data_IF_368260377471
#
_entry.id   IF_368260377471
#
_cell.length_a   1.000
_cell.length_b   1.000
_cell.length_c   1.000
_cell.angle_alpha   90.00
_cell.angle_beta   90.00
_cell.angle_gamma   90.00
#
_symmetry.space_group_name_H-M   'P 1'
#
loop_
_entity.id
_entity.type
_entity.pdbx_description
1 polymer ?
#
# COMPACT_ATOMS: atom_id res chain seq x y z
N UNK A 1 -11.10 -35.20 -1.08
CA UNK A 1 -12.47 -35.34 -0.33
C UNK A 1 -12.22 -34.98 0.63
N UNK A 2 -11.41 -34.61 1.69
CA UNK A 2 -11.69 -33.92 2.71
C UNK A 2 -11.51 -32.40 2.32
N UNK A 3 -10.94 -32.11 1.33
CA UNK A 3 -10.97 -30.11 1.09
C UNK A 3 -12.56 -29.68 0.50
N UNK A 4 -13.30 -30.52 -0.17
CA UNK A 4 -14.54 -30.53 -0.57
C UNK A 4 -15.75 -30.49 0.79
N UNK A 5 -15.45 -31.08 1.89
CA UNK A 5 -16.26 -31.40 2.98
C UNK A 5 -16.05 -29.72 3.74
N UNK A 6 -14.71 -29.09 3.78
CA UNK A 6 -14.57 -27.97 4.86
C UNK A 6 -14.84 -27.13 4.06
N UNK A 7 -14.91 -26.82 2.83
CA UNK A 7 -15.30 -25.19 1.87
C UNK A 7 -16.77 -25.10 2.35
N UNK A 8 -17.76 -26.10 2.95
CA UNK A 8 -19.06 -25.70 3.23
C UNK A 8 -19.22 -25.72 5.01
N UNK A 9 -18.21 -26.00 5.68
CA UNK A 9 -17.97 -25.68 7.27
C UNK A 9 -18.34 -23.93 7.23
N UNK A 10 -18.54 -23.50 8.88
CA UNK A 10 -19.26 -22.17 8.72
C UNK A 10 -18.41 -21.35 8.42
N UNK A 11 -18.41 -20.37 7.90
CA UNK A 11 -17.97 -19.13 7.50
C UNK A 11 -16.96 -18.46 8.12
N UNK A 12 -16.96 -19.15 9.37
CA UNK A 12 -15.72 -18.50 10.48
C UNK A 12 -14.69 -19.43 11.00
N UNK A 13 -13.75 -19.24 11.45
CA UNK A 13 -13.14 -20.46 12.44
C UNK A 13 -13.29 -20.22 13.70
N UNK A 14 -13.84 -21.71 14.10
CA UNK A 14 -14.16 -21.79 15.43
C UNK A 14 -13.13 -21.15 16.51
N UNK A 15 -13.68 -20.52 17.68
CA UNK A 15 -13.00 -20.49 18.60
C UNK A 15 -11.70 -21.64 19.22
N UNK A 16 -12.32 -22.81 18.72
CA UNK A 16 -10.90 -23.85 19.03
C UNK A 16 -9.82 -23.96 18.25
N UNK A 17 -10.50 -23.55 16.83
CA UNK A 17 -9.34 -23.90 15.95
C UNK A 17 -8.65 -22.24 15.66
N UNK A 18 -9.00 -21.24 16.16
CA UNK A 18 -8.24 -20.10 16.67
C UNK A 18 -7.00 -20.46 17.78
N UNK A 19 -7.71 -21.12 19.07
CA UNK A 19 -6.99 -21.50 20.14
C UNK A 19 -5.56 -22.32 19.33
N UNK A 20 -6.19 -23.33 18.57
CA UNK A 20 -5.29 -24.39 18.47
C UNK A 20 -3.94 -23.87 17.67
N UNK A 21 -3.98 -22.58 16.76
CA UNK A 21 -3.24 -21.76 15.97
C UNK A 21 -2.55 -21.36 16.61
N UNK A 22 -2.85 -20.29 17.59
CA UNK A 22 -2.60 -19.92 18.34
C UNK A 22 -1.13 -20.99 19.61
N UNK A 23 -1.61 -21.99 20.06
CA UNK A 23 -0.90 -22.27 20.96
C UNK A 23 0.07 -23.12 19.78
N UNK A 24 0.09 -23.66 18.51
CA UNK A 24 1.11 -23.74 17.28
C UNK A 24 2.12 -22.64 17.38
N UNK A 25 1.69 -21.80 17.31
CA UNK A 25 2.27 -20.61 17.10
C UNK A 25 3.52 -20.69 18.22
N UNK A 26 2.47 -20.33 19.67
CA UNK A 26 3.28 -20.41 20.43
C UNK A 26 4.50 -21.43 20.60
N UNK A 27 4.62 -22.98 20.15
CA UNK A 27 5.18 -23.80 20.29
C UNK A 27 6.32 -23.37 19.43
N UNK A 28 6.09 -22.70 18.00
CA UNK A 28 7.66 -21.95 17.52
C UNK A 28 8.28 -20.78 18.19
N UNK A 29 7.44 -20.48 19.37
CA UNK A 29 8.23 -19.00 19.67
C UNK A 29 8.17 -18.15 18.54
N UNK A 30 6.58 -18.04 18.34
CA UNK A 30 6.21 -16.89 17.34
C UNK A 30 5.42 -16.32 18.25
N UNK A 31 5.05 -14.81 18.36
CA UNK A 31 4.92 -14.14 18.72
C UNK A 31 3.39 -13.58 18.21
N UNK A 32 1.82 -13.93 18.74
CA UNK A 32 1.13 -14.09 17.70
C UNK A 32 0.65 -12.29 17.95
N UNK A 33 0.35 -11.46 17.13
CA UNK A 33 -0.11 -10.04 17.03
C UNK A 33 -1.34 -10.07 16.38
N UNK A 34 -2.38 -9.74 17.03
CA UNK A 34 -3.62 -8.77 16.10
C UNK A 34 -3.56 -7.34 15.86
N UNK A 35 -2.93 -7.28 14.43
CA UNK A 35 -2.02 -6.22 14.08
C UNK A 35 -3.41 -4.91 14.02
N UNK A 36 -4.36 -5.66 13.88
CA UNK A 36 -5.33 -4.75 13.36
C UNK A 36 -5.99 -4.15 14.52
N UNK A 37 -6.45 -4.98 15.14
CA UNK A 37 -7.03 -4.47 16.88
C UNK A 37 -5.88 -3.99 17.76
N UNK A 38 -4.78 -4.07 18.01
CA UNK A 38 -3.52 -3.46 18.47
C UNK A 38 -3.75 -1.99 17.62
N UNK A 39 -3.48 -2.33 16.48
CA UNK A 39 -3.73 -0.30 16.33
C UNK A 39 -4.37 0.64 16.42
N UNK A 40 -5.86 -0.29 16.32
CA UNK A 40 -7.26 0.63 16.66
C UNK A 40 -7.33 0.47 18.22
N UNK A 41 -6.84 0.30 18.74
CA UNK A 41 -6.86 0.46 20.40
C UNK A 41 -5.83 0.81 20.80
N UNK A 42 -4.61 1.26 20.25
CA UNK A 42 -3.80 2.17 21.05
C UNK A 42 -3.69 3.50 20.11
N UNK A 43 -4.47 3.56 18.80
CA UNK A 43 -4.28 5.00 17.68
C UNK A 43 -5.94 5.63 18.29
N UNK A 44 -5.43 7.17 18.95
CA UNK A 44 -6.36 7.97 18.48
C UNK A 44 -6.66 8.60 17.65
N UNK A 45 -5.93 8.79 16.53
CA UNK A 45 -6.42 9.66 14.98
C UNK A 45 -4.65 10.06 14.37
N UNK A 46 -5.20 10.08 13.62
CA UNK A 46 -3.70 10.97 12.56
C UNK A 46 -3.61 12.10 13.57
N UNK A 47 -2.00 12.82 13.46
CA UNK A 47 -1.71 13.62 14.34
C UNK A 47 -2.02 14.85 13.13
N UNK A 48 -2.36 16.00 14.16
CA UNK A 48 -2.49 17.44 13.98
C UNK A 48 -1.45 18.33 14.26
N UNK A 49 -1.36 19.74 13.48
CA UNK A 49 -0.08 20.57 13.64
C UNK A 49 0.68 20.68 15.26
N UNK A 50 -0.65 20.56 16.29
CA UNK A 50 -0.44 20.78 17.87
C UNK A 50 -0.37 19.32 17.81
N UNK A 51 0.34 18.29 17.81
CA UNK A 51 0.58 16.87 18.31
C UNK A 51 -0.03 16.24 18.79
N UNK A 52 -1.70 16.91 18.49
CA UNK A 52 -2.92 15.91 19.17
C UNK A 52 -3.51 15.14 18.24
N UNK A 53 -4.41 14.09 18.43
CA UNK A 53 -4.81 13.48 17.86
C UNK A 53 -6.09 14.31 16.78
N UNK A 54 -6.16 13.79 15.53
CA UNK A 54 -7.66 14.45 14.79
C UNK A 54 -8.91 13.43 14.97
N UNK A 55 -9.73 13.95 15.31
CA UNK A 55 -11.27 13.06 15.43
C UNK A 55 -11.78 13.17 14.27
N UNK A 56 -11.66 14.37 13.51
CA UNK A 56 -12.39 14.52 12.08
C UNK A 56 -11.83 14.43 11.28
N UNK A 57 -10.95 13.60 10.54
CA UNK A 57 -10.04 14.12 9.16
C UNK A 57 -10.57 14.95 8.00
N UNK A 58 -10.12 16.08 7.75
CA UNK A 58 -10.00 16.84 6.47
C UNK A 58 -10.34 15.72 5.40
N UNK A 59 -11.56 15.79 4.28
CA UNK A 59 -11.45 15.05 3.21
C UNK A 59 -11.84 15.89 2.20
N UNK A 60 -10.52 15.58 1.19
CA UNK A 60 -9.87 16.61 0.44
C UNK A 60 -10.74 15.78 -1.15
N UNK A 61 -11.61 16.97 -1.05
CA UNK A 61 -12.03 16.82 -2.65
C UNK A 61 -11.24 16.45 -4.05
N UNK A 62 -10.50 15.44 -4.22
CA UNK A 62 -9.97 14.74 -5.34
C UNK A 62 -9.94 15.45 -6.64
N UNK A 63 -10.97 15.38 -7.03
CA UNK A 63 -11.97 15.56 -7.91
C UNK A 63 -12.16 16.97 -8.53
N UNK A 64 -12.26 17.81 -7.98
CA UNK A 64 -12.12 19.26 -8.29
C UNK A 64 -10.40 19.63 -8.69
N UNK A 65 -9.40 19.28 -8.13
CA UNK A 65 -8.64 19.52 -8.50
C UNK A 65 -7.92 19.15 -9.97
N UNK A 66 -8.77 18.29 -10.25
CA UNK A 66 -8.75 18.21 -11.83
C UNK A 66 -8.14 19.42 -12.88
N UNK A 67 -8.47 20.31 -13.04
CA UNK A 67 -7.96 21.42 -13.91
C UNK A 67 -6.60 21.53 -13.19
N UNK A 68 -6.10 21.27 -11.68
CA UNK A 68 -4.41 21.93 -11.36
C UNK A 68 -3.64 21.02 -12.23
N UNK A 69 -4.54 19.78 -12.57
CA UNK A 69 -3.76 18.76 -13.01
C UNK A 69 -3.45 18.65 -14.69
N UNK A 70 -4.51 19.38 -15.22
CA UNK A 70 -4.55 19.39 -16.62
C UNK A 70 -3.46 21.24 -17.01
N UNK A 71 -3.51 21.66 -16.17
CA UNK A 71 -3.34 23.13 -15.77
C UNK A 71 -1.39 22.68 -16.16
N UNK A 72 -1.07 21.88 -15.01
CA UNK A 72 0.24 21.59 -14.72
C UNK A 72 0.94 20.42 -15.52
N UNK A 73 0.05 19.53 -16.47
CA UNK A 73 0.55 19.23 -17.60
C UNK A 73 0.92 19.60 -18.74
N UNK A 74 0.20 21.20 -19.01
CA UNK A 74 0.64 22.01 -20.08
C UNK A 74 2.28 22.27 -20.11
N UNK A 75 2.54 22.61 -18.65
CA UNK A 75 4.08 22.99 -18.04
C UNK A 75 5.39 21.92 -18.59
N UNK A 76 5.37 21.64 -19.85
CA UNK A 76 6.26 20.64 -20.47
C UNK A 76 7.34 21.09 -20.72
N UNK A 77 7.28 22.57 -20.83
CA UNK A 77 8.78 23.50 -21.78
C UNK A 77 9.00 24.05 -20.61
N UNK A 78 10.25 23.51 -19.84
CA UNK A 78 11.29 24.71 -19.05
C UNK A 78 12.07 25.15 -19.33
N UNK A 79 12.96 26.21 -18.76
CA UNK A 79 14.69 26.71 -19.27
C UNK A 79 15.22 25.54 -18.76
N UNK A 80 16.71 24.93 -19.79
CA UNK A 80 17.44 24.00 -18.81
C UNK A 80 18.25 24.33 -17.59
N UNK A 81 18.29 25.50 -17.06
CA UNK A 81 18.70 25.90 -16.21
C UNK A 81 17.72 26.61 -15.14
N UNK A 82 16.60 25.84 -15.11
CA UNK A 82 16.02 26.61 -13.62
C UNK A 82 15.93 25.69 -12.80
N UNK A 83 15.70 26.38 -11.37
CA UNK A 83 16.25 25.38 -10.17
C UNK A 83 14.42 25.37 -9.69
N UNK A 84 14.71 24.29 -8.91
CA UNK A 84 13.03 23.78 -7.96
C UNK A 84 12.62 24.70 -7.70
N UNK A 85 13.20 26.05 -7.29
CA UNK A 85 12.67 27.23 -6.46
C UNK A 85 11.96 28.08 -7.34
N UNK A 86 12.50 27.76 -8.79
CA UNK A 86 12.05 29.00 -9.50
C UNK A 86 10.59 28.23 -10.45
N UNK A 87 10.76 26.98 -10.40
CA UNK A 87 9.97 26.02 -11.06
C UNK A 87 8.91 26.12 -10.36
N UNK A 88 8.85 25.56 -9.06
CA UNK A 88 7.83 25.63 -8.07
C UNK A 88 6.91 27.67 -8.45
N UNK A 89 7.94 28.92 -7.93
CA UNK A 89 7.15 29.86 -7.93
C UNK A 89 6.22 30.30 -9.40
N UNK A 90 7.37 30.18 -10.25
CA UNK A 90 7.29 30.64 -11.36
C UNK A 90 6.16 30.04 -12.14
N UNK A 91 6.01 28.67 -12.48
CA UNK A 91 6.04 28.34 -13.12
C UNK A 91 4.14 27.21 -13.08
N UNK A 92 4.42 26.28 -11.51
CA UNK A 92 3.63 25.81 -11.02
C UNK A 92 2.55 26.01 -10.52
N UNK A 93 2.93 27.00 -9.29
CA UNK A 93 2.38 27.25 -8.04
C UNK A 93 1.91 28.76 -8.40
N UNK A 94 2.44 29.64 -9.21
CA UNK A 94 2.18 31.00 -9.06
C UNK A 94 0.01 31.75 -9.46
N UNK A 95 -0.13 30.48 -9.99
CA UNK A 95 -1.56 30.77 -10.30
C UNK A 95 -2.47 30.69 -8.81
N UNK A 96 -2.01 29.84 -8.40
CA UNK A 96 -3.05 28.82 -7.17
C UNK A 96 -2.85 29.70 -5.21
N UNK A 97 -3.53 29.92 -4.80
CA UNK A 97 -3.58 30.35 -3.82
C UNK A 97 -4.20 29.30 -2.93
N UNK A 98 -4.78 28.22 -2.60
CA UNK A 98 -5.09 27.14 -1.56
C UNK A 98 -3.28 26.42 -1.82
N UNK A 99 -3.56 25.47 -0.27
CA UNK A 99 -1.83 25.15 -0.49
C UNK A 99 -2.69 23.67 -0.73
N UNK A 100 -3.70 22.92 -0.84
CA UNK A 100 -3.71 22.06 -1.45
C UNK A 100 -3.70 22.25 -3.03
N UNK A 101 -4.24 23.18 -4.04
CA UNK A 101 -3.65 23.19 -5.31
C UNK A 101 -2.39 23.26 -5.66
N UNK A 102 -1.58 24.27 -4.35
CA UNK A 102 -0.14 24.34 -5.21
C UNK A 102 0.81 23.10 -4.74
N UNK A 103 0.44 22.44 -3.78
CA UNK A 103 0.69 20.55 -3.41
C UNK A 103 0.19 19.84 -4.49
N UNK A 104 -0.80 20.10 -4.82
CA UNK A 104 -1.57 19.48 -6.61
C UNK A 104 -0.89 19.24 -7.35
N UNK A 105 0.00 20.63 -7.67
CA UNK A 105 0.71 20.82 -9.26
C UNK A 105 2.22 20.21 -8.69
N UNK A 106 2.54 20.42 -7.67
CA UNK A 106 4.27 20.09 -7.34
C UNK A 106 3.79 18.19 -7.40
N UNK A 107 3.05 17.55 -6.57
CA UNK A 107 2.69 16.53 -6.42
C UNK A 107 2.91 15.52 -8.51
N UNK A 108 1.71 16.27 -9.16
CA UNK A 108 1.36 16.09 -10.06
C UNK A 108 2.31 16.29 -10.99
N UNK A 109 3.38 17.47 -11.29
CA UNK A 109 4.58 17.90 -12.22
C UNK A 109 5.99 16.84 -12.02
N UNK A 110 6.02 16.33 -10.13
CA UNK A 110 6.79 15.77 -10.18
C UNK A 110 6.77 14.16 -10.40
N UNK A 111 5.72 13.91 -10.04
CA UNK A 111 5.33 12.29 -10.14
C UNK A 111 5.19 11.99 -11.64
N UNK A 112 4.58 12.51 -12.56
CA UNK A 112 4.27 12.59 -13.70
C UNK A 112 5.74 12.95 -14.79
N UNK A 113 6.78 14.16 -14.35
CA UNK A 113 7.28 14.25 -15.43
C UNK A 113 8.66 14.00 -14.59
N UNK A 114 9.16 13.50 -13.43
CA UNK A 114 10.20 13.06 -13.21
C UNK A 114 10.35 11.71 -13.33
N UNK A 115 10.75 10.82 -14.05
CA UNK A 115 11.18 9.37 -14.36
C UNK A 115 11.92 8.58 -13.37
N UNK A 116 11.44 7.65 -12.61
CA UNK A 116 11.95 6.56 -11.55
C UNK A 116 13.65 6.50 -11.61
N UNK A 117 13.98 6.84 -11.35
CA UNK A 117 15.51 5.65 -11.10
C UNK A 117 15.62 4.50 -9.80
N UNK A 118 16.69 3.67 -10.07
CA UNK A 118 17.07 2.97 -8.97
C UNK A 118 17.59 3.63 -8.05
N UNK A 119 17.59 3.82 -6.65
CA UNK A 119 18.17 4.27 -5.56
C UNK A 119 19.64 3.89 -5.93
N UNK A 120 20.72 5.10 -5.75
CA UNK A 120 22.31 5.13 -6.28
C UNK A 120 22.77 5.62 -4.85
N UNK A 121 24.12 5.10 -4.61
CA UNK A 121 25.07 6.21 -3.48
C UNK A 121 25.22 7.20 -4.47
N UNK A 122 24.80 8.47 -3.68
CA UNK A 122 25.79 9.56 -4.43
C UNK A 122 25.38 10.95 -3.98
N UNK A 123 25.98 12.18 -4.32
CA UNK A 123 25.28 12.91 -3.69
C UNK A 123 23.81 13.49 -4.60
N UNK A 124 23.14 14.13 -3.79
CA UNK A 124 21.69 14.62 -3.86
C UNK A 124 22.06 15.95 -4.48
N UNK A 125 21.06 16.38 -6.07
CA UNK A 125 20.90 17.14 -7.05
C UNK A 125 20.06 17.16 -7.36
N UNK A 126 19.39 18.04 -6.99
CA UNK A 126 17.58 18.70 -7.20
C UNK A 126 17.76 19.06 -8.76
N UNK A 127 18.41 19.80 -9.25
CA UNK A 127 19.11 20.84 -10.32
C UNK A 127 18.94 19.58 -11.69
N UNK A 128 19.97 18.69 -11.38
CA UNK A 128 20.65 17.42 -12.55
C UNK A 128 18.83 17.01 -12.28
N UNK A 129 17.79 16.28 -11.42
CA UNK A 129 16.73 16.09 -11.71
C UNK A 129 15.42 17.15 -12.40
N UNK A 130 16.08 18.46 -11.71
CA UNK A 130 14.64 18.78 -12.95
C UNK A 130 15.39 18.98 -14.40
N UNK A 131 16.98 18.45 -14.55
CA UNK A 131 17.39 19.24 -15.85
C UNK A 131 16.73 17.85 -16.78
N UNK A 132 17.24 16.72 -16.03
CA UNK A 132 17.58 15.09 -16.73
C UNK A 132 15.60 14.77 -16.57
N UNK A 133 14.94 15.29 -15.65
CA UNK A 133 13.78 14.32 -15.60
C UNK A 133 13.87 13.04 -15.12
N UNK A 134 15.09 12.85 -14.27
CA UNK A 134 15.06 11.44 -14.12
C UNK A 134 15.98 11.70 -12.32
N UNK A 135 15.12 10.91 -11.60
CA UNK A 135 15.59 10.50 -10.29
C UNK A 135 15.25 9.69 -9.26
N UNK A 136 15.78 9.33 -8.78
CA UNK A 136 15.55 7.95 -7.13
C UNK A 136 14.76 8.80 -6.59
N UNK A 137 14.18 8.19 -5.52
CA UNK A 137 13.29 8.23 -4.79
C UNK A 137 13.44 9.40 -3.41
N UNK A 138 14.72 9.01 -3.09
CA UNK A 138 15.46 10.09 -2.35
C UNK A 138 15.33 11.34 -3.07
N UNK A 139 15.80 11.54 -4.29
CA UNK A 139 16.34 13.06 -4.90
C UNK A 139 14.93 13.33 -5.19
N UNK A 140 13.57 12.48 -5.46
CA UNK A 140 12.56 13.02 -5.68
C UNK A 140 11.80 13.62 -4.24
N UNK A 141 12.14 12.84 -3.56
CA UNK A 141 11.71 13.53 -2.06
C UNK A 141 12.31 14.75 -1.44
N UNK A 142 13.79 14.96 -2.07
CA UNK A 142 14.50 15.95 -1.53
C UNK A 142 13.80 17.23 -2.52
N UNK A 143 13.60 16.91 -3.68
CA UNK A 143 12.66 17.22 -4.99
C UNK A 143 11.61 18.66 -4.01
N UNK A 144 10.48 17.57 -4.04
CA UNK A 144 9.19 17.83 -3.10
C UNK A 144 9.49 18.92 -1.93
N UNK A 145 10.25 18.38 -1.22
CA UNK A 145 10.65 19.64 -0.32
C UNK A 145 11.17 20.90 -0.43
N UNK A 146 12.07 20.92 -1.59
CA UNK A 146 12.76 22.22 -1.90
C UNK A 146 11.88 22.95 -2.57
N UNK A 147 10.44 22.46 -3.26
CA UNK A 147 9.72 22.98 -4.09
C UNK A 147 8.62 23.59 -3.03
N UNK A 148 7.95 23.26 -2.32
CA UNK A 148 6.99 23.22 -1.77
C UNK A 148 7.63 24.33 -0.49
N UNK A 149 8.88 24.77 0.05
CA UNK A 149 9.33 25.38 1.00
C UNK A 149 9.40 26.78 0.27
N UNK A 150 9.94 26.63 -0.94
CA UNK A 150 9.84 27.82 -2.01
C UNK A 150 8.36 28.61 -2.49
N UNK A 151 7.45 27.95 -2.15
CA UNK A 151 6.27 28.29 -1.70
C UNK A 151 5.28 28.46 -0.99
N UNK A 152 6.43 28.66 0.60
CA UNK A 152 6.03 28.76 1.73
C UNK A 152 5.41 27.49 2.13
N UNK A 153 5.53 26.24 1.70
CA UNK A 153 4.46 25.11 2.15
C UNK A 153 5.64 24.02 3.32
N UNK A 154 5.03 23.78 3.99
CA UNK A 154 5.54 22.77 5.43
C UNK A 154 6.20 21.24 4.30
N UNK A 155 7.16 21.12 4.11
CA UNK A 155 7.52 19.05 4.06
C UNK A 155 8.37 18.99 4.54
N UNK A 156 8.32 17.50 4.92
CA UNK A 156 9.66 17.08 5.72
C UNK A 156 9.91 15.72 4.56
N UNK A 157 10.71 15.36 4.85
CA UNK A 157 11.58 13.93 4.51
C UNK A 157 11.26 13.02 5.70
N UNK A 158 10.78 11.69 5.12
CA UNK A 158 11.06 10.59 5.64
C UNK A 158 11.02 9.41 5.05
N UNK A 159 12.61 8.51 5.99
CA UNK A 159 12.85 7.69 5.10
C UNK A 159 12.57 6.40 6.09
N UNK A 160 12.05 5.33 5.49
CA UNK A 160 11.40 4.21 5.86
C UNK A 160 11.42 2.80 5.03
N UNK A 161 10.71 1.97 5.51
CA UNK A 161 10.78 1.18 5.20
C UNK A 161 9.10 0.73 3.87
N UNK A 162 8.97 0.42 2.87
CA UNK A 162 8.04 0.36 1.98
C UNK A 162 7.92 -1.64 2.04
N UNK A 163 6.93 -1.47 2.62
CA UNK A 163 6.60 -2.81 2.44
C UNK A 163 6.04 -3.35 1.16
N UNK A 164 6.30 -4.88 1.08
CA UNK A 164 6.35 -5.40 -0.59
C UNK A 164 4.97 -6.05 -0.10
N UNK A 165 3.99 -6.48 -1.15
CA UNK A 165 2.84 -7.59 -1.38
C UNK A 165 3.49 -8.92 -0.91
N UNK A 166 3.54 -9.81 -0.35
CA UNK A 166 3.72 -10.90 -0.19
C UNK A 166 5.37 -11.28 0.53
N UNK A 167 5.90 -10.02 0.71
CA UNK A 167 7.51 -10.14 0.91
C UNK A 167 7.41 -10.49 2.90
N UNK A 168 7.91 -12.05 3.21
CA UNK A 168 8.18 -12.08 4.99
C UNK A 168 9.16 -11.01 5.53
N UNK A 169 8.20 -10.03 6.42
CA UNK A 169 8.79 -8.73 7.02
C UNK A 169 9.36 -9.23 8.56
N UNK A 170 10.40 -9.48 9.03
CA UNK A 170 10.82 -9.26 10.41
C UNK A 170 11.34 -7.83 10.78
N UNK A 171 11.65 -7.77 12.05
CA UNK A 171 12.05 -6.49 13.19
C UNK A 171 13.24 -5.92 12.41
N UNK A 172 14.01 -7.16 11.66
CA UNK A 172 15.37 -6.55 11.26
C UNK A 172 15.47 -5.75 10.26
N UNK A 173 14.49 -6.26 9.34
CA UNK A 173 14.21 -5.64 8.06
C UNK A 173 13.85 -3.88 7.92
N UNK A 174 13.42 -3.51 9.28
CA UNK A 174 13.49 -2.25 9.23
C UNK A 174 14.39 -1.48 9.66
N UNK A 175 15.59 -1.97 10.24
CA UNK A 175 16.78 -1.26 10.07
C UNK A 175 17.54 -0.48 8.64
N UNK A 176 16.91 -1.18 7.49
CA UNK A 176 17.41 -1.43 6.31
C UNK A 176 16.47 -0.69 5.60
N UNK A 177 16.07 0.68 5.74
CA UNK A 177 14.76 1.31 4.90
C UNK A 177 15.16 1.47 3.30
N UNK A 178 14.45 1.21 2.23
CA UNK A 178 14.05 0.68 1.33
C UNK A 178 13.56 2.09 0.45
N UNK A 179 12.99 2.80 1.06
CA UNK A 179 12.46 4.40 0.38
C UNK A 179 12.08 5.12 1.36
N UNK A 180 11.82 6.71 0.14
CA UNK A 180 11.61 8.01 0.76
C UNK A 180 10.48 8.63 0.11
N UNK A 181 9.55 9.23 1.16
CA UNK A 181 8.32 9.75 0.81
C UNK A 181 8.68 11.47 1.37
N UNK A 182 7.34 11.88 1.60
CA UNK A 182 7.66 13.21 1.86
C UNK A 182 6.11 13.24 3.29
N UNK A 183 5.96 14.09 4.14
CA UNK A 183 4.86 14.71 5.01
C UNK A 183 4.64 15.94 4.98
N UNK A 184 3.43 16.39 4.83
CA UNK A 184 3.20 18.08 4.69
C UNK A 184 2.36 18.49 6.15
N UNK A 185 2.18 19.17 5.89
CA UNK A 185 1.27 20.14 6.58
C UNK A 185 -0.08 20.67 5.56
N UNK A 186 -1.32 20.87 5.68
CA UNK A 186 -2.12 21.03 5.47
C UNK A 186 -3.53 21.23 5.93
N UNK A 187 -4.02 22.77 5.93
CA UNK A 187 -5.50 22.58 6.86
C UNK A 187 -5.37 22.17 8.19
N UNK A 188 -3.67 22.13 8.74
CA UNK A 188 -3.36 21.94 10.02
C UNK A 188 -3.74 20.64 10.26
N UNK A 189 -3.55 19.73 9.91
CA UNK A 189 -3.03 17.99 9.76
C UNK A 189 -2.23 17.69 8.92
N UNK A 190 -0.93 16.82 9.44
CA UNK A 190 -0.18 16.38 8.52
C UNK A 190 -0.43 15.08 8.02
N UNK A 191 -0.39 15.00 6.94
CA UNK A 191 -0.62 14.58 5.70
C UNK A 191 1.02 13.93 4.66
N UNK A 192 0.67 12.49 3.80
CA UNK A 192 1.37 11.63 3.13
C UNK A 192 1.15 12.18 1.73
N UNK A 193 2.59 12.48 1.60
CA UNK A 193 2.76 12.26 0.02
C UNK A 193 4.14 11.49 -0.88
N UNK A 194 3.96 10.36 -1.76
CA UNK A 194 4.43 9.82 -2.18
C UNK A 194 4.30 10.35 -3.95
N UNK A 195 5.46 10.82 -4.18
CA UNK A 195 5.49 11.67 -5.73
C UNK A 195 6.43 10.14 -6.46
N UNK A 196 7.10 9.43 -5.78
CA UNK A 196 8.10 8.06 -6.39
C UNK A 196 6.82 7.15 -6.40
N UNK A 197 6.34 6.66 -5.70
CA UNK A 197 5.60 5.28 -5.94
C UNK A 197 4.02 5.92 -6.54
N UNK A 198 3.53 7.33 -6.85
CA UNK A 198 2.74 7.64 -7.26
C UNK A 198 3.04 7.46 -9.22
N UNK A 199 4.06 7.73 -8.83
CA UNK A 199 4.83 7.66 -10.58
C UNK A 199 4.69 6.45 -11.69
N UNK A 200 3.68 6.87 -12.46
CA UNK A 200 3.63 5.75 -14.13
C UNK A 200 5.01 5.28 -14.41
N UNK A 201 5.96 5.55 -13.62
CA UNK A 201 7.13 5.16 -14.77
C UNK A 201 7.65 4.35 -13.78
N UNK A 202 7.14 3.87 -12.38
CA UNK A 202 8.05 3.64 -11.06
C UNK A 202 7.40 2.42 -10.81
N UNK A 203 8.90 1.04 -11.26
CA UNK A 203 8.19 -0.32 -11.35
C UNK A 203 6.91 -0.90 -10.06
N UNK A 204 7.84 -0.75 -9.34
CA UNK A 204 7.24 -0.65 -7.51
C UNK A 204 5.62 -0.69 -7.24
N UNK A 205 4.96 0.51 -8.13
CA UNK A 205 3.87 0.68 -8.47
C UNK A 205 3.02 -0.31 -8.60
N UNK A 206 3.20 -1.30 -9.62
CA UNK A 206 2.36 -2.57 -10.14
C UNK A 206 1.97 -3.56 -9.24
N UNK A 207 3.15 -3.37 -7.74
CA UNK A 207 2.56 -4.54 -6.95
C UNK A 207 1.61 -3.66 -6.11
N UNK A 208 0.97 -2.17 -5.72
CA UNK A 208 0.10 -2.33 -5.05
C UNK A 208 -1.03 -1.37 -5.97
N UNK A 209 -1.17 -1.64 -6.96
CA UNK A 209 -1.99 -1.24 -7.96
C UNK A 209 -2.37 -1.62 -9.27
N UNK A 210 -3.32 -2.23 -9.77
CA UNK A 210 -3.79 -3.06 -11.26
C UNK A 210 -3.79 -1.85 -12.33
N UNK A 211 -3.84 -0.53 -12.16
CA UNK A 211 -4.34 0.23 -12.91
C UNK A 211 -3.10 0.72 -13.70
N UNK A 212 -2.89 0.53 -14.73
CA UNK A 212 -2.02 0.84 -15.85
C UNK A 212 -2.52 2.28 -16.18
N UNK A 213 -1.87 3.38 -15.49
CA UNK A 213 -2.23 4.68 -15.95
C UNK A 213 -0.66 5.27 -16.46
N UNK A 214 -0.87 6.00 -17.28
CA UNK A 214 0.24 7.35 -17.91
C UNK A 214 0.20 8.30 -16.67
N UNK A 215 -0.64 8.39 -15.42
CA UNK A 215 -0.95 9.14 -14.81
C UNK A 215 -0.36 9.05 -13.06
N UNK A 216 -0.13 9.84 -12.72
CA UNK A 216 0.72 9.74 -11.38
C UNK A 216 -0.78 8.72 -10.34
N UNK A 217 -0.83 8.17 -9.56
CA UNK A 217 -1.58 7.53 -8.81
C UNK A 217 -1.97 8.65 -7.55
N UNK A 218 -3.44 8.90 -7.57
CA UNK A 218 -4.15 9.87 -6.72
C UNK A 218 -4.06 9.18 -5.26
N UNK A 219 -3.74 8.20 -4.79
CA UNK A 219 -4.04 7.36 -3.65
C UNK A 219 -2.64 8.10 -2.71
N UNK A 220 -1.87 8.10 -3.56
CA UNK A 220 -0.10 8.79 -2.39
C UNK A 220 -0.39 10.64 -2.39
N UNK A 221 -1.35 11.31 -2.84
CA UNK A 221 -1.72 12.23 -2.75
C UNK A 221 -2.42 13.02 -1.27
N UNK A 222 -2.45 13.44 -0.64
CA UNK A 222 -2.47 13.98 0.67
C UNK A 222 -3.31 12.62 1.61
N UNK A 223 -2.42 11.20 1.66
CA UNK A 223 -2.93 10.15 2.30
C UNK A 223 -2.70 10.22 3.58
N UNK A 224 -3.63 9.46 4.25
CA UNK A 224 -3.76 9.89 5.90
C UNK A 224 -2.69 9.19 6.58
N UNK A 225 -2.52 9.09 7.22
CA UNK A 225 -1.01 8.45 8.03
C UNK A 225 -1.46 7.05 8.68
N UNK A 226 -2.75 6.80 9.30
CA UNK A 226 -3.31 5.56 9.63
C UNK A 226 -4.03 4.97 8.38
N UNK A 227 -3.96 5.36 6.83
CA UNK A 227 -4.40 4.59 5.79
C UNK A 227 -2.61 4.18 5.14
N UNK A 228 -1.35 4.98 5.11
CA UNK A 228 -0.93 4.80 4.65
C UNK A 228 0.24 4.12 5.33
N UNK A 229 0.08 3.91 6.50
CA UNK A 229 1.16 2.75 7.53
C UNK A 229 1.09 1.59 7.21
N UNK A 230 -0.03 0.96 6.68
CA UNK A 230 -0.05 -0.37 6.32
C UNK A 230 0.86 -0.75 5.22
N UNK A 231 1.46 -0.19 4.36
CA UNK A 231 2.33 -0.41 3.56
C UNK A 231 3.77 0.66 3.25
N UNK A 232 3.96 1.89 4.33
CA UNK A 232 5.07 2.78 4.68
C UNK A 232 5.23 2.93 6.34
N UNK A 233 6.27 2.16 6.43
CA UNK A 233 7.26 1.79 8.00
C UNK A 233 7.83 3.30 8.50
N UNK A 234 7.96 3.97 8.58
CA UNK A 234 8.84 5.22 9.13
C UNK A 234 9.94 4.55 9.97
N UNK A 235 11.18 4.88 9.95
CA UNK A 235 12.19 4.67 10.76
C UNK A 235 12.11 5.16 12.03
N UNK A 236 11.48 6.70 11.93
CA UNK A 236 11.34 7.20 13.18
C UNK A 236 10.13 6.94 13.71
N UNK A 237 9.74 6.63 14.80
CA UNK A 237 8.35 6.63 15.20
C UNK A 237 7.32 8.01 14.93
N UNK A 238 7.99 8.98 15.73
CA UNK A 238 7.39 10.37 15.34
C UNK A 238 7.01 10.70 13.85
N UNK A 239 7.63 10.14 12.81
CA UNK A 239 7.61 10.35 11.60
C UNK A 239 6.46 9.35 11.08
N UNK A 240 5.23 8.71 11.98
CA UNK A 240 4.19 8.12 11.85
C UNK A 240 3.10 8.95 11.65
N UNK A 241 3.21 10.40 12.12
CA UNK A 241 1.92 11.26 12.34
C UNK A 241 0.81 10.56 12.77
N UNK A 242 1.01 9.67 13.78
CA UNK A 242 -0.36 8.96 14.54
C UNK A 242 0.10 8.97 15.74
N UNK A 243 -1.54 9.40 16.42
CA UNK A 243 -1.21 9.56 17.91
C UNK A 243 -1.83 8.62 18.44
N UNK A 244 -1.19 8.21 19.29
CA UNK A 244 -0.24 7.89 19.77
C UNK A 244 0.86 7.28 18.64
N UNK A 245 2.35 7.34 18.99
CA UNK A 245 3.17 6.39 17.65
C UNK A 245 2.54 4.99 17.73
N UNK A 246 2.92 4.29 16.94
CA UNK A 246 2.63 2.87 17.18
C UNK A 246 4.27 1.85 16.93
N UNK A 247 3.92 1.08 17.85
CA UNK A 247 5.49 0.14 17.86
C UNK A 247 5.17 -0.49 16.06
N UNK A 248 6.72 -0.44 16.13
CA UNK A 248 7.32 -0.92 14.53
C UNK A 248 6.79 -2.38 14.54
N UNK A 249 6.96 -3.78 15.34
CA UNK A 249 5.96 -4.72 15.30
C UNK A 249 4.66 -4.56 15.23
N UNK A 250 3.72 -3.84 15.41
CA UNK A 250 2.32 -3.78 15.07
C UNK A 250 2.52 -3.47 13.61
N UNK A 251 2.98 -2.36 13.11
CA UNK A 251 3.17 -1.96 11.73
C UNK A 251 3.46 -2.89 11.00
N UNK A 252 4.64 -3.80 10.73
CA UNK A 252 5.24 -5.00 10.17
C UNK A 252 4.08 -6.03 9.89
N UNK A 253 3.44 -6.76 10.87
CA UNK A 253 2.66 -7.40 11.30
C UNK A 253 1.01 -6.82 10.81
N UNK A 254 0.89 -5.60 10.17
CA UNK A 254 -0.85 -5.27 9.08
C UNK A 254 -0.27 -5.76 7.98
N UNK A 255 -1.27 -6.31 7.28
CA UNK A 255 -1.46 -6.30 5.99
C UNK A 255 -1.43 -5.45 5.26
N UNK A 256 -0.54 -5.90 3.94
CA UNK A 256 -0.02 -5.21 2.72
C UNK A 256 -1.47 -4.11 2.23
N UNK A 257 -1.95 -3.60 3.02
CA UNK A 257 -3.04 -2.87 2.56
C UNK A 257 -3.20 -1.88 1.26
N UNK A 258 -3.44 -2.16 -0.05
CA UNK A 258 -2.90 -1.12 -1.25
C UNK A 258 -4.27 -0.56 -1.58
N UNK A 259 -4.08 0.86 -2.20
CA UNK A 259 -4.86 1.90 -2.70
C UNK A 259 -6.06 1.52 -3.04
N UNK A 260 -6.81 0.13 -3.70
CA UNK A 260 -8.22 -0.11 -3.69
C UNK A 260 -8.42 -0.45 -2.64
N UNK A 261 -8.33 -1.15 -1.25
CA UNK A 261 -8.18 -1.67 -0.22
C UNK A 261 -9.15 -0.31 0.30
N UNK A 262 -8.28 0.95 -0.06
CA UNK A 262 -9.20 2.15 1.15
C UNK A 262 -10.13 2.75 -0.05
N UNK A 263 -9.78 2.96 -0.84
CA UNK A 263 -10.63 3.37 -2.62
C UNK A 263 -11.67 3.08 -2.24
N UNK A 264 -11.69 1.13 -1.80
CA UNK A 264 -13.39 0.39 -1.96
C UNK A 264 -13.86 0.23 -0.54
N UNK A 265 -13.40 1.17 0.19
CA UNK A 265 -13.84 0.99 2.04
C UNK A 265 -14.13 -0.29 2.36
N UNK A 266 -13.40 -1.35 1.78
CA UNK A 266 -12.93 -2.36 2.18
C UNK A 266 -12.61 -2.29 3.46
N UNK A 267 -12.86 -3.23 4.80
CA UNK A 267 -13.57 -3.89 6.07
C UNK A 267 -12.91 -4.69 6.32
N UNK A 268 -11.47 -5.39 7.00
CA UNK A 268 -11.29 -6.63 7.43
C UNK A 268 -11.94 -7.02 8.70
N UNK A 269 -12.74 -7.86 9.10
CA UNK A 269 -13.75 -8.11 10.26
C UNK A 269 -13.14 -9.83 10.79
N UNK A 270 -12.91 -10.41 9.94
CA UNK A 270 -12.17 -11.79 10.52
C UNK A 270 -11.42 -12.07 10.13
N UNK A 271 -9.92 -11.34 10.60
CA UNK A 271 -8.52 -11.53 10.52
C UNK A 271 -7.55 -11.60 11.71
N UNK A 272 -7.01 -12.15 12.08
CA UNK A 272 -5.73 -12.59 13.21
C UNK A 272 -4.29 -12.36 12.79
N UNK A 273 -3.68 -11.88 11.83
CA UNK A 273 -2.35 -12.02 11.69
C UNK A 273 -2.11 -11.94 9.95
N UNK A 274 -1.60 -10.98 9.48
CA UNK A 274 -0.71 -10.90 8.01
C UNK A 274 -0.34 -12.35 7.79
N UNK A 275 0.55 -12.85 9.01
CA UNK A 275 1.24 -14.05 8.67
C UNK A 275 0.31 -15.39 9.59
N UNK A 276 0.08 -16.20 8.79
CA UNK A 276 -0.27 -17.27 9.19
C UNK A 276 0.52 -18.69 9.09
N UNK A 277 0.83 -19.54 9.78
CA UNK A 277 1.40 -21.32 10.05
C UNK A 277 0.25 -21.75 9.80
N UNK A 278 -0.23 -22.72 8.56
CA UNK A 278 -0.99 -23.75 8.12
C UNK A 278 -0.43 -25.19 8.07
N UNK A 279 -1.24 -26.24 8.85
CA UNK A 279 -0.18 -27.74 8.67
C UNK A 279 -0.99 -27.68 7.09
N UNK A 280 -0.38 -28.98 6.78
CA UNK A 280 -0.46 -29.39 5.50
C UNK A 280 -2.31 -29.91 5.52
N UNK A 281 -3.24 -29.32 4.11
CA UNK A 281 -4.14 -29.01 3.78
C UNK A 281 -4.87 -28.42 4.92
N UNK A 282 -4.36 -27.05 5.95
CA UNK A 282 -5.09 -26.24 6.45
C UNK A 282 -5.67 -25.06 5.65
N UNK A 283 -6.90 -24.89 5.63
CA UNK A 283 -7.63 -23.73 4.99
C UNK A 283 -7.44 -22.28 6.00
N UNK A 284 -6.50 -21.33 5.12
CA UNK A 284 -6.79 -20.08 5.83
C UNK A 284 -8.33 -19.40 5.30
N UNK A 285 -8.74 -18.46 6.66
CA UNK A 285 -10.12 -18.08 6.15
C UNK A 285 -9.97 -16.66 6.49
N UNK A 286 -10.49 -15.76 6.03
CA UNK A 286 -10.66 -14.40 6.52
C UNK A 286 -12.03 -13.91 5.89
N UNK A 287 -12.63 -12.59 6.49
CA UNK A 287 -13.95 -12.01 6.23
C UNK A 287 -13.35 -10.49 5.74
N UNK A 288 -14.67 -10.01 5.25
CA UNK A 288 -14.16 -8.57 5.03
C UNK A 288 -15.51 -7.66 4.29
N UNK A 289 -15.97 -6.55 4.63
CA UNK A 289 -17.53 -5.89 4.53
C UNK A 289 -16.70 -5.22 3.69
N UNK A 290 -17.50 -4.83 2.16
CA UNK A 290 -17.54 -4.45 1.06
C UNK A 290 -19.18 -3.58 1.10
N UNK A 291 -18.67 -2.19 0.20
CA UNK A 291 -20.25 -1.66 -0.27
C UNK A 291 -20.42 -2.66 -1.14
N UNK A 292 -21.94 -2.23 -1.14
CA UNK A 292 -23.08 -3.28 -2.36
C UNK A 292 -22.49 -3.09 -3.90
N UNK A 293 -21.59 -2.25 -4.57
CA UNK A 293 -21.47 -2.21 -5.79
C UNK A 293 -19.62 -2.86 -5.97
N UNK A 294 -19.13 -3.43 -4.80
CA UNK A 294 -17.77 -3.80 -4.75
C UNK A 294 -18.00 -5.23 -4.85
N UNK A 295 -17.00 -5.81 -5.69
CA UNK A 295 -16.81 -7.43 -5.76
C UNK A 295 -15.41 -7.63 -5.45
N UNK A 296 -15.05 -8.93 -4.78
CA UNK A 296 -13.97 -9.49 -4.30
C UNK A 296 -13.34 -10.81 -5.40
N UNK A 297 -12.21 -10.75 -6.04
CA UNK A 297 -11.59 -12.27 -6.41
C UNK A 297 -10.38 -12.51 -5.52
N UNK A 298 -9.68 -13.63 -5.19
CA UNK A 298 -8.97 -13.62 -4.90
C UNK A 298 -7.75 -15.11 -5.39
N UNK A 299 -6.90 -14.86 -4.80
CA UNK A 299 -5.83 -16.30 -5.65
C UNK A 299 -4.92 -16.53 -4.49
N UNK A 300 -4.12 -17.68 -4.91
CA UNK A 300 -2.42 -17.66 -3.61
C UNK A 300 -1.79 -18.31 -5.05
N UNK A 301 -0.71 -17.17 -4.37
CA UNK A 301 0.60 -17.04 -5.13
C UNK A 301 1.46 -17.87 -4.18
N UNK A 302 2.34 -19.11 -4.78
CA UNK A 302 3.23 -19.92 -4.02
C UNK A 302 4.71 -19.67 -4.89
N UNK A 303 5.71 -19.93 -4.15
CA UNK A 303 6.82 -20.21 -5.22
C UNK A 303 6.75 -21.71 -5.37
N UNK A 304 6.57 -22.72 -6.50
CA UNK A 304 7.27 -23.99 -6.69
C UNK A 304 8.04 -24.65 -6.37
N UNK A 305 7.93 -25.83 -6.01
CA UNK A 305 8.74 -26.88 -5.17
C UNK A 305 9.28 -27.86 -5.97
N UNK A 306 10.44 -28.43 -6.54
CA UNK A 306 10.73 -29.23 -7.21
C UNK A 306 11.37 -30.39 -6.58
N UNK A 307 11.54 -31.78 -6.99
CA UNK A 307 12.63 -32.46 -6.40
C UNK A 307 13.71 -32.67 -7.22
N UNK A 308 15.20 -32.55 -6.88
CA UNK A 308 16.22 -32.80 -7.82
C UNK A 308 16.32 -35.03 -8.18
N UNK A 309 17.20 -35.03 -9.00
CA UNK A 309 17.67 -36.22 -9.45
C UNK A 309 17.74 -37.08 -8.19
N UNK A 310 18.46 -36.64 -6.78
CA UNK A 310 18.67 -37.27 -5.15
C UNK A 310 17.32 -37.21 -4.32
N UNK A 311 16.39 -36.53 -4.80
CA UNK A 311 15.05 -36.32 -4.01
C UNK A 311 15.05 -35.45 -3.14
N UNK A 312 16.16 -34.83 -2.99
CA UNK A 312 15.89 -33.35 -2.22
C UNK A 312 14.94 -32.27 -2.65
N UNK A 313 14.38 -31.49 -1.62
CA UNK A 313 13.20 -30.45 -2.17
C UNK A 313 13.49 -29.51 -2.75
N UNK A 314 13.71 -28.46 -3.46
CA UNK A 314 14.32 -26.86 -3.83
C UNK A 314 13.44 -26.45 -4.46
N UNK A 315 13.53 -24.70 -4.14
CA UNK A 315 12.48 -23.90 -4.92
C UNK A 315 12.92 -23.68 -6.59
N UNK A 316 12.04 -23.96 -7.00
CA UNK A 316 12.73 -24.05 -8.60
C UNK A 316 12.42 -22.87 -9.43
N UNK A 317 12.09 -21.65 -8.54
CA UNK A 317 12.10 -20.07 -9.17
C UNK A 317 10.99 -20.14 -9.88
N UNK A 318 9.73 -21.23 -9.88
CA UNK A 318 9.07 -20.86 -10.48
C UNK A 318 7.57 -20.47 -9.65
N UNK A 319 6.82 -19.66 -10.06
CA UNK A 319 5.45 -19.14 -9.24
C UNK A 319 4.30 -19.59 -9.49
N UNK A 320 3.41 -20.15 -8.83
CA UNK A 320 2.43 -21.21 -9.02
C UNK A 320 1.69 -20.34 -8.69
N UNK A 321 0.11 -19.64 -9.15
CA UNK A 321 -0.76 -19.39 -8.79
C UNK A 321 -2.48 -20.06 -9.14
N UNK A 322 -2.87 -19.89 -7.90
CA UNK A 322 -4.32 -20.91 -7.87
C UNK A 322 -5.44 -19.77 -7.71
N UNK A 323 -6.23 -20.03 -8.05
CA UNK A 323 -7.71 -18.87 -7.45
C UNK A 323 -7.97 -19.85 -5.87
N UNK A 324 -8.30 -18.66 -5.09
CA UNK A 324 -8.93 -18.95 -3.81
C UNK A 324 -10.59 -18.93 -3.83
N UNK A 325 -11.23 -19.40 -2.95
CA UNK A 325 -12.36 -19.47 -2.83
C UNK A 325 -12.64 -17.72 -2.49
N UNK A 326 -13.67 -17.26 -3.21
CA UNK A 326 -13.74 -15.84 -2.56
C UNK A 326 -16.11 -15.80 -2.63
N UNK A 327 -16.31 -15.61 -2.11
CA UNK A 327 -17.98 -15.58 -1.73
C UNK A 327 -18.51 -14.55 -0.63
N UNK A 328 -19.55 -13.50 -1.42
CA UNK A 328 -20.30 -12.47 -0.93
C UNK A 328 -21.28 -13.27 -0.41
N UNK A 329 -21.46 -12.61 0.60
CA UNK A 329 -22.77 -13.05 1.34
C UNK A 329 -23.51 -11.51 2.03
N UNK A 330 -24.84 -11.85 2.14
CA UNK A 330 -25.73 -10.58 3.21
C UNK A 330 -25.94 -10.72 4.57
N UNK A 331 -25.74 -10.13 5.43
CA UNK A 331 -25.46 -10.43 7.18
C UNK A 331 -25.88 -9.17 7.35
N UNK A 332 -27.45 -8.92 8.07
CA UNK A 332 -27.87 -7.81 8.43
C UNK A 332 -27.72 -6.39 7.62
N UNK A 333 -27.52 -6.77 6.51
CA UNK A 333 -28.20 -5.23 5.42
C UNK A 333 -26.57 -5.32 4.83
N UNK A 334 -25.67 -5.65 5.62
CA UNK A 334 -23.97 -5.74 5.09
C UNK A 334 -23.68 -6.81 4.04
N UNK A 335 -22.58 -6.22 3.19
CA UNK A 335 -22.06 -7.13 1.98
C UNK A 335 -20.67 -7.88 2.66
N UNK A 336 -20.69 -9.34 2.99
CA UNK A 336 -19.72 -10.15 3.65
C UNK A 336 -19.12 -11.01 2.60
N UNK A 337 -18.24 -10.95 2.33
CA UNK A 337 -16.67 -11.45 1.91
C UNK A 337 -16.35 -12.65 2.80
N UNK A 338 -16.51 -13.84 2.44
CA UNK A 338 -15.89 -15.13 2.98
C UNK A 338 -14.55 -14.96 2.40
N UNK A 339 -13.45 -15.24 2.17
CA UNK A 339 -12.28 -15.93 1.49
C UNK A 339 -11.95 -16.81 2.07
N UNK A 340 -11.17 -18.06 1.27
CA UNK A 340 -10.94 -19.04 1.69
C UNK A 340 -9.86 -19.66 1.27
N UNK A 341 -8.55 -20.03 1.27
CA UNK A 341 -7.67 -20.38 0.35
C UNK A 341 -6.69 -21.74 1.21
N UNK A 342 -6.56 -22.31 0.31
CA UNK A 342 -5.19 -23.42 0.60
C UNK A 342 -4.07 -23.28 0.33
N UNK A 343 -3.02 -23.27 0.91
CA UNK A 343 -1.10 -22.90 0.15
C UNK A 343 -1.45 -24.26 -0.84
N UNK A 344 -0.84 -24.00 -2.36
CA UNK A 344 -0.63 -24.80 -3.16
C UNK A 344 0.57 -25.60 -3.01
N UNK A 345 0.92 -27.22 -2.87
CA UNK A 345 1.80 -27.96 -2.18
C UNK A 345 1.80 -28.54 -0.93
N UNK A 346 2.72 -29.10 -0.51
CA UNK A 346 2.68 -29.88 0.53
C UNK A 346 3.66 -28.87 1.84
N UNK A 347 4.33 -27.89 0.97
CA UNK A 347 5.03 -27.21 1.99
C UNK A 347 5.39 -25.78 1.30
N UNK A 348 5.51 -24.94 1.72
CA UNK A 348 6.55 -23.68 1.49
C UNK A 348 5.77 -22.74 1.55
N UNK A 349 5.89 -21.44 1.17
CA UNK A 349 5.70 -20.21 1.70
C UNK A 349 4.83 -19.60 0.03
N UNK A 350 3.64 -19.00 0.93
CA UNK A 350 2.82 -18.09 -0.15
C UNK A 350 2.21 -16.84 0.63
N UNK A 351 1.50 -16.53 -1.12
CA UNK A 351 0.82 -14.49 -0.45
C UNK A 351 -0.81 -15.20 -0.93
N UNK A 352 -1.54 -15.02 0.03
CA UNK A 352 -3.00 -14.61 -0.71
C UNK A 352 -3.46 -13.07 -1.20
N UNK A 353 -3.27 -12.95 -2.41
CA UNK A 353 -3.59 -11.63 -2.66
C UNK A 353 -5.47 -11.09 -2.87
N UNK A 354 -5.62 -10.58 -2.50
CA UNK A 354 -7.12 -9.95 -2.86
C UNK A 354 -7.66 -9.37 -3.82
N UNK A 355 -8.44 -9.17 -4.57
CA UNK A 355 -8.25 -7.67 -5.31
C UNK A 355 -10.09 -7.53 -5.24
N UNK A 356 -10.02 -5.67 -5.17
CA UNK A 356 -11.40 -5.58 -4.88
C UNK A 356 -11.53 -4.18 -6.25
N UNK A 357 -12.67 -4.25 -6.49
CA UNK A 357 -13.05 -3.68 -7.61
C UNK A 357 -14.97 -3.51 -7.60
N UNK A 358 -15.00 -2.62 -8.76
CA UNK A 358 -16.67 -2.02 -9.07
C UNK A 358 -17.33 -3.39 -9.78
N UNK A 359 -18.23 -3.47 -9.61
CA UNK A 359 -18.61 -4.51 -10.46
C UNK A 359 -18.67 -4.23 -11.98
N UNK A 360 -18.75 -5.06 -12.88
CA UNK A 360 -18.08 -4.33 -14.17
C UNK A 360 -17.21 -3.91 -14.56
N UNK A 361 -16.07 -3.65 -13.92
CA UNK A 361 -14.79 -3.33 -14.08
C UNK A 361 -13.80 -4.63 -14.03
N UNK A 362 -14.32 -5.12 -13.16
CA UNK A 362 -13.41 -6.38 -12.98
C UNK A 362 -13.39 -7.21 -13.95
N UNK A 363 -14.25 -7.51 -14.58
CA UNK A 363 -15.00 -8.67 -15.50
C UNK A 363 -13.51 -8.70 -17.00
N UNK A 364 -13.95 -6.67 -17.19
CA UNK A 364 -12.80 -6.49 -18.41
C UNK A 364 -11.27 -6.68 -17.68
N UNK A 365 -11.25 -6.76 -17.01
CA UNK A 365 -9.46 -6.95 -16.57
C UNK A 365 -9.26 -8.19 -16.56
N UNK A 366 -10.06 -9.60 -16.03
CA UNK A 366 -9.90 -10.63 -15.70
C UNK A 366 -9.84 -11.49 -16.72
N UNK A 367 -11.23 -11.26 -17.36
CA UNK A 367 -11.90 -11.95 -18.59
C UNK A 367 -10.69 -13.06 -19.35
N UNK A 368 -9.68 -12.43 -19.90
CA UNK A 368 -8.58 -13.19 -20.65
C UNK A 368 -7.67 -14.10 -19.96
N UNK A 369 -7.96 -13.82 -18.73
CA UNK A 369 -7.14 -15.21 -17.78
C UNK A 369 -8.72 -16.20 -17.11
N UNK A 370 -9.79 -16.12 -17.37
CA UNK A 370 -10.64 -16.76 -17.06
C UNK A 370 -11.58 -17.72 -18.35
N UNK A 371 -10.82 -17.58 -19.36
CA UNK A 371 -11.02 -18.16 -20.64
C UNK A 371 -9.62 -19.27 -20.89
N UNK A 372 -8.90 -19.52 -19.89
CA UNK A 372 -8.00 -20.53 -20.76
C UNK A 372 -7.81 -21.71 -19.10
N UNK A 373 -9.08 -21.93 -18.93
CA UNK A 373 -9.44 -22.98 -18.21
C UNK A 373 -10.85 -23.29 -18.68
N UNK A 374 -10.16 -24.31 -20.10
CA UNK A 374 -11.06 -25.54 -19.78
C UNK A 374 -9.79 -27.12 -19.80
#
# INVERSE_FOLDING_TARGET
MQVRRDVNRSNSLSRNERNERAERCQMLDITVINPIDELMEQVEGDESLDGLPITEPTEFNIPSLALVDKSTRFVSTVPPTITATALAQSYLCRQYRSDVQRLRAIFTWVAERITWEEDFEGQIDTRRVVQTKRGCSEEIAVLVRDMCAAVGLHSEIVRGYLKAPGEVLDLDTISQPNHWWNTVIVDGEWRIMDCSLASPTNPKRGLYSSASNSVAETFYFLTRPLEICYTHVPLLPEQQHICPPVAHEILMALPCACPPYFRHKVELTDFDTSMLHLENLEMSHLKMVVPEDVECVAEVEARAFAHDPEGDLFESGDVVKKPAFAQAQWIGGRKIFTIKAVLPGDEGQGVLKIYAGKRGLMVSAYAPHLQNVD
#
